data_IF_628975026587
#
_entry.id   IF_628975026587
#
_cell.length_a   1.000
_cell.length_b   1.000
_cell.length_c   1.000
_cell.angle_alpha   90.00
_cell.angle_beta   90.00
_cell.angle_gamma   90.00
#
_symmetry.space_group_name_H-M   'P 1'
#
loop_
_entity.id
_entity.type
_entity.pdbx_description
1 polymer ?
#
# COMPACT_ATOMS: atom_id res chain seq x y z
N UNK A 1 -24.14 29.06 5.72
CA UNK A 1 -24.98 28.48 5.78
C UNK A 1 -24.13 26.69 6.56
N UNK A 2 -23.50 27.47 7.55
CA UNK A 2 -22.77 26.31 8.44
C UNK A 2 -22.95 26.04 9.88
N UNK A 3 -23.78 27.29 10.36
CA UNK A 3 -24.25 27.47 11.50
C UNK A 3 -25.97 26.27 11.77
N UNK A 4 -26.55 26.11 10.91
CA UNK A 4 -28.07 25.78 11.00
C UNK A 4 -27.71 23.99 11.34
N UNK A 5 -26.57 23.49 11.34
CA UNK A 5 -26.81 21.95 10.72
C UNK A 5 -26.12 21.70 12.32
N UNK A 6 -25.13 22.36 13.20
CA UNK A 6 -25.42 21.71 14.60
C UNK A 6 -25.97 22.17 15.23
N UNK A 7 -26.88 23.39 14.90
CA UNK A 7 -27.95 24.63 16.38
C UNK A 7 -29.11 23.20 15.89
N UNK A 8 -29.13 22.61 14.61
CA UNK A 8 -30.29 21.25 14.67
C UNK A 8 -30.33 20.23 14.88
N UNK A 9 -28.97 19.58 15.27
CA UNK A 9 -29.11 18.46 15.93
C UNK A 9 -28.70 18.78 17.84
N UNK A 10 -28.56 19.33 18.05
CA UNK A 10 -29.02 19.79 19.71
C UNK A 10 -30.21 20.10 20.05
N UNK A 11 -30.93 20.70 19.22
CA UNK A 11 -32.36 21.15 19.54
C UNK A 11 -33.22 19.66 19.19
N UNK A 12 -32.80 18.57 18.58
CA UNK A 12 -33.48 17.37 18.58
C UNK A 12 -33.80 16.35 19.01
N UNK A 13 -32.26 16.80 20.08
CA UNK A 13 -32.52 15.94 21.68
C UNK A 13 -33.07 16.99 22.75
N UNK A 14 -32.86 17.58 22.58
CA UNK A 14 -33.90 18.85 23.96
C UNK A 14 -35.39 18.29 22.99
N UNK A 15 -36.05 18.34 21.91
CA UNK A 15 -37.51 18.00 21.86
C UNK A 15 -37.59 16.69 21.97
N UNK A 16 -37.09 15.64 21.57
CA UNK A 16 -37.48 14.03 21.76
C UNK A 16 -38.07 13.80 22.92
N UNK A 17 -37.96 14.13 24.12
CA UNK A 17 -38.53 14.00 25.16
C UNK A 17 -39.90 14.52 25.09
N UNK A 18 -40.10 15.76 24.55
CA UNK A 18 -41.32 16.03 24.15
C UNK A 18 -42.53 15.18 23.06
N UNK A 19 -41.63 14.90 22.47
CA UNK A 19 -42.40 14.45 20.99
C UNK A 19 -42.78 12.94 21.53
N UNK A 20 -41.96 11.97 22.64
CA UNK A 20 -42.43 11.03 23.30
C UNK A 20 -43.65 11.06 23.92
N UNK A 21 -43.70 12.11 24.63
CA UNK A 21 -44.78 12.41 25.38
C UNK A 21 -46.01 12.90 24.87
N UNK A 22 -45.55 13.31 23.95
CA UNK A 22 -47.23 13.76 22.52
C UNK A 22 -47.30 12.84 21.95
N UNK A 23 -46.62 11.64 21.68
CA UNK A 23 -47.04 10.04 21.26
C UNK A 23 -47.78 9.60 22.33
N UNK A 24 -47.30 9.45 23.39
CA UNK A 24 -47.93 8.80 24.43
C UNK A 24 -49.45 9.28 24.73
N UNK A 25 -49.59 10.62 24.54
CA UNK A 25 -51.34 11.43 24.58
C UNK A 25 -51.72 10.83 23.46
N UNK A 26 -51.62 11.00 22.41
CA UNK A 26 -52.21 10.29 20.90
C UNK A 26 -52.33 8.62 21.16
N UNK A 27 -51.82 7.90 21.87
CA UNK A 27 -51.92 6.58 22.03
C UNK A 27 -53.04 6.47 22.85
N UNK A 28 -53.20 7.25 23.66
CA UNK A 28 -54.20 6.91 25.07
C UNK A 28 -55.60 7.84 24.21
N UNK A 29 -55.38 8.95 23.62
CA UNK A 29 -56.95 9.63 23.64
C UNK A 29 -57.06 8.40 22.07
N UNK A 30 -56.20 7.08 21.03
CA UNK A 30 -56.81 6.46 20.42
C UNK A 30 -57.15 5.28 21.02
N UNK A 31 -56.85 5.03 22.15
CA UNK A 31 -57.65 4.19 23.13
C UNK A 31 -58.96 4.12 23.83
N UNK A 32 -58.79 5.75 23.72
CA UNK A 32 -60.67 6.42 24.60
C UNK A 32 -61.87 6.38 23.38
N UNK A 33 -61.28 6.45 22.64
CA UNK A 33 -62.22 6.69 21.71
C UNK A 33 -63.48 5.45 21.27
N UNK A 34 -64.61 5.51 21.58
CA UNK A 34 -65.41 4.20 21.27
C UNK A 34 -66.64 4.91 20.18
N UNK A 35 -66.35 5.18 18.77
CA UNK A 35 -66.79 5.52 17.54
C UNK A 35 -65.93 5.18 16.93
N UNK A 36 -64.67 4.60 16.50
CA UNK A 36 -64.06 4.34 15.00
C UNK A 36 -64.28 2.78 14.96
N UNK A 37 -63.73 2.62 14.08
CA UNK A 37 -63.84 0.81 13.47
C UNK A 37 -62.94 0.33 14.06
N UNK A 38 -62.79 -0.64 14.63
CA UNK A 38 -62.09 -1.57 15.52
C UNK A 38 -60.75 -1.86 14.51
N UNK A 39 -60.59 -1.52 13.20
CA UNK A 39 -59.93 -1.98 12.07
C UNK A 39 -59.01 -0.93 12.05
N UNK A 40 -59.76 0.17 11.69
CA UNK A 40 -59.01 1.43 11.95
C UNK A 40 -57.51 2.41 13.30
N UNK A 41 -58.57 1.55 14.26
CA UNK A 41 -57.81 1.79 15.64
C UNK A 41 -56.29 0.77 15.99
N UNK A 42 -56.55 -0.33 15.29
CA UNK A 42 -55.68 -1.19 15.27
C UNK A 42 -54.70 -1.11 14.09
N UNK A 43 -54.49 -0.22 12.86
CA UNK A 43 -53.36 0.03 12.18
C UNK A 43 -53.00 1.39 12.43
N UNK A 44 -53.82 2.54 13.69
CA UNK A 44 -53.35 3.57 13.46
C UNK A 44 -52.11 3.35 15.04
N UNK A 45 -52.52 2.15 15.89
CA UNK A 45 -51.70 2.03 16.89
C UNK A 45 -50.64 0.82 16.79
N UNK A 46 -50.44 0.38 15.60
CA UNK A 46 -49.25 -0.25 14.95
C UNK A 46 -48.48 1.06 14.71
N UNK A 47 -48.95 1.89 13.65
CA UNK A 47 -47.95 3.09 12.93
C UNK A 47 -47.52 3.75 14.14
N UNK A 48 -48.24 3.95 15.12
CA UNK A 48 -47.23 4.98 16.24
C UNK A 48 -46.50 3.76 16.74
N UNK A 49 -46.76 2.51 17.18
CA UNK A 49 -45.86 1.22 18.18
C UNK A 49 -44.68 1.27 16.90
N UNK A 50 -44.35 1.77 15.57
CA UNK A 50 -43.26 1.70 15.31
C UNK A 50 -42.50 2.67 14.31
N UNK A 51 -43.41 4.19 15.05
CA UNK A 51 -42.71 5.15 14.86
C UNK A 51 -41.86 5.27 16.09
N UNK A 52 -42.63 5.17 17.29
CA UNK A 52 -41.90 4.99 18.37
C UNK A 52 -40.94 4.35 18.62
N UNK A 53 -40.63 3.14 18.07
CA UNK A 53 -39.92 2.52 17.75
C UNK A 53 -38.44 2.52 17.21
N UNK A 54 -38.72 3.43 16.31
CA UNK A 54 -37.99 4.30 15.24
C UNK A 54 -36.97 5.36 16.29
N UNK A 55 -37.81 6.02 16.71
CA UNK A 55 -37.39 7.08 17.83
C UNK A 55 -36.53 6.62 18.73
N UNK A 56 -36.76 5.90 19.64
CA UNK A 56 -36.23 5.56 20.99
C UNK A 56 -35.01 5.13 20.31
N UNK A 57 -34.87 3.68 18.85
CA UNK A 57 -33.50 3.59 18.37
C UNK A 57 -32.56 4.15 17.88
N UNK A 58 -33.37 5.30 17.34
CA UNK A 58 -32.27 7.00 17.47
C UNK A 58 -31.66 7.59 17.82
N UNK A 59 -32.56 7.63 19.18
CA UNK A 59 -32.34 7.93 20.71
C UNK A 59 -31.04 7.37 21.42
N UNK A 60 -30.85 6.23 21.16
CA UNK A 60 -30.30 5.17 21.62
C UNK A 60 -28.90 5.35 20.45
N UNK A 61 -28.69 5.50 19.39
CA UNK A 61 -27.75 5.88 18.85
C UNK A 61 -27.32 7.17 18.93
N UNK A 62 -28.22 8.12 19.65
CA UNK A 62 -27.37 9.27 19.96
C UNK A 62 -26.45 9.22 21.53
N UNK A 63 -27.24 8.87 22.33
CA UNK A 63 -26.55 8.40 23.89
C UNK A 63 -25.46 7.71 23.81
N UNK A 64 -25.41 6.40 22.77
CA UNK A 64 -24.10 5.77 22.77
C UNK A 64 -22.99 6.79 21.95
N UNK A 65 -23.01 7.73 21.46
CA UNK A 65 -21.78 9.10 21.73
C UNK A 65 -21.49 9.69 23.04
N UNK A 66 -21.42 8.78 23.99
CA UNK A 66 -20.04 8.34 24.82
C UNK A 66 -18.84 8.07 24.12
N UNK A 67 -17.82 8.84 23.77
CA UNK A 67 -16.36 9.05 22.27
C UNK A 67 -16.42 7.50 22.28
N UNK A 68 -16.76 6.52 21.33
CA UNK A 68 -16.65 5.13 21.38
C UNK A 68 -15.18 4.91 21.83
N UNK A 69 -14.56 4.27 22.61
CA UNK A 69 -13.29 4.05 23.41
C UNK A 69 -12.28 3.98 21.71
N UNK A 70 -11.54 4.63 21.71
CA UNK A 70 -10.68 4.65 20.39
C UNK A 70 -9.80 3.28 20.56
N UNK A 71 -10.47 2.27 19.83
CA UNK A 71 -9.90 1.26 19.02
C UNK A 71 -8.64 1.17 18.49
N UNK A 72 -7.52 1.17 19.14
CA UNK A 72 -5.98 0.90 18.35
C UNK A 72 -6.21 -0.28 17.84
N UNK A 73 -4.64 0.31 16.59
CA UNK A 73 -4.47 -0.77 15.70
C UNK A 73 -3.49 -2.03 16.26
N UNK A 74 -4.20 -3.12 16.42
CA UNK A 74 -3.22 -4.29 16.97
C UNK A 74 -2.97 -5.52 15.74
N UNK A 75 -1.30 -5.71 15.93
CA UNK A 75 -1.09 -7.01 15.73
C UNK A 75 -1.81 -8.34 16.24
N UNK A 76 -1.86 -9.32 15.52
CA UNK A 76 -1.76 -10.64 15.70
C UNK A 76 -0.37 -11.49 15.90
N UNK A 77 0.59 -11.26 16.32
CA UNK A 77 1.66 -11.63 16.53
C UNK A 77 2.08 -11.67 18.10
N UNK A 78 2.16 -13.04 18.54
CA UNK A 78 2.38 -13.36 19.86
C UNK A 78 3.74 -13.24 20.19
N UNK A 79 4.70 -13.22 19.49
CA UNK A 79 6.31 -13.21 19.51
C UNK A 79 6.31 -11.31 20.20
N UNK A 80 5.45 -10.40 18.49
CA UNK A 80 5.36 -9.08 19.34
C UNK A 80 5.26 -8.64 20.08
N UNK A 81 3.90 -9.23 20.77
CA UNK A 81 3.03 -9.02 21.97
C UNK A 81 4.25 -9.52 23.28
N UNK A 82 4.64 -10.42 23.36
CA UNK A 82 5.57 -11.16 24.12
C UNK A 82 6.79 -9.54 24.46
N UNK A 83 7.13 -9.36 23.20
CA UNK A 83 8.30 -8.09 23.20
C UNK A 83 8.13 -6.82 23.49
N UNK A 84 6.95 -6.79 23.56
CA UNK A 84 6.25 -5.43 24.17
C UNK A 84 6.00 -5.46 25.68
N UNK A 85 5.38 -6.67 26.03
CA UNK A 85 5.81 -7.14 27.50
C UNK A 85 6.75 -6.89 28.18
N UNK A 86 8.23 -7.64 27.49
CA UNK A 86 9.37 -7.35 28.27
C UNK A 86 9.70 -6.19 27.96
N UNK A 87 8.95 -5.28 27.32
CA UNK A 87 9.83 -3.77 27.16
C UNK A 87 11.02 -3.71 26.22
N UNK A 88 11.21 -4.75 25.40
CA UNK A 88 12.46 -5.01 24.54
C UNK A 88 12.00 -4.17 23.05
N UNK A 89 13.24 -3.71 22.89
CA UNK A 89 13.43 -2.37 21.62
C UNK A 89 13.04 -3.51 20.27
N UNK A 90 12.26 -3.45 19.50
CA UNK A 90 11.97 -3.75 18.13
C UNK A 90 13.07 -2.69 16.85
N UNK A 91 13.95 -3.55 15.98
CA UNK A 91 14.42 -3.11 14.68
C UNK A 91 13.75 -3.00 13.63
N UNK A 92 13.18 -2.04 13.11
CA UNK A 92 12.42 -2.05 11.55
C UNK A 92 14.14 -2.05 10.81
N UNK A 93 14.77 -2.56 10.65
CA UNK A 93 16.05 -2.71 9.95
C UNK A 93 15.72 -2.05 8.37
N UNK A 94 14.79 -2.18 7.81
CA UNK A 94 14.37 -1.54 6.31
C UNK A 94 14.68 -0.36 6.13
N UNK A 95 13.81 0.35 7.59
CA UNK A 95 13.40 1.61 7.63
C UNK A 95 14.45 2.25 8.81
N UNK A 96 15.54 1.73 9.31
CA UNK A 96 16.27 2.46 10.27
C UNK A 96 16.31 2.72 10.89
N UNK A 97 14.97 2.42 12.08
CA UNK A 97 14.26 2.73 13.03
C UNK A 97 14.53 1.75 14.66
N UNK A 98 14.61 2.53 15.47
CA UNK A 98 14.29 1.72 16.57
C UNK A 98 12.95 1.94 17.47
N UNK A 99 12.04 0.77 17.60
CA UNK A 99 10.68 1.47 18.08
C UNK A 99 10.94 0.64 19.57
N UNK A 100 10.20 1.40 20.02
CA UNK A 100 9.72 0.65 21.54
C UNK A 100 7.92 1.36 21.99
N UNK A 101 7.58 0.67 23.09
CA UNK A 101 6.25 1.34 23.32
C UNK A 101 6.38 2.61 24.47
N UNK A 102 6.04 3.69 24.10
CA UNK A 102 6.16 4.87 24.37
C UNK A 102 7.32 5.50 24.33
N UNK A 103 8.05 4.82 22.94
CA UNK A 103 9.27 5.81 22.78
C UNK A 103 8.87 7.41 22.11
N UNK A 104 9.50 8.43 21.69
CA UNK A 104 9.38 9.67 21.11
C UNK A 104 9.16 9.48 19.99
N UNK A 105 9.88 8.39 19.49
CA UNK A 105 9.66 8.25 17.94
C UNK A 105 8.55 7.30 17.24
N UNK A 106 7.79 6.54 18.32
CA UNK A 106 6.67 6.33 17.85
C UNK A 106 5.29 7.18 18.06
N UNK A 107 5.36 8.00 19.08
CA UNK A 107 4.35 8.98 19.18
C UNK A 107 4.15 10.14 18.31
N UNK A 108 4.76 9.88 17.27
CA UNK A 108 5.09 11.26 16.04
C UNK A 108 4.28 10.59 14.96
N UNK A 109 3.54 8.71 15.35
CA UNK A 109 2.97 8.46 13.80
C UNK A 109 1.12 7.69 14.53
N UNK A 110 1.16 8.43 16.23
CA UNK A 110 0.10 7.88 16.32
C UNK A 110 -1.16 8.54 15.90
N UNK A 111 -0.80 9.87 15.20
CA UNK A 111 -1.73 10.41 14.41
C UNK A 111 -2.41 10.37 13.30
N UNK A 112 -1.48 9.45 12.96
CA UNK A 112 -2.00 8.67 11.47
C UNK A 112 -2.99 8.14 10.87
N UNK A 113 -3.97 8.18 9.75
CA UNK A 113 -5.06 7.99 9.59
C UNK A 113 -4.80 7.86 7.85
N UNK A 114 -3.96 7.78 7.53
CA UNK A 114 -3.63 7.17 5.85
C UNK A 114 -1.70 6.74 5.48
N UNK A 115 -1.97 5.81 5.31
CA UNK A 115 -1.08 5.44 4.82
C UNK A 115 -0.88 4.98 3.41
N UNK A 116 0.20 5.92 2.71
CA UNK A 116 0.26 5.89 1.10
C UNK A 116 1.44 5.29 0.50
N UNK A 117 1.55 3.89 -0.27
CA UNK A 117 2.53 3.51 -0.37
C UNK A 117 2.66 3.45 -2.24
N UNK A 118 4.12 3.46 -2.55
CA UNK A 118 4.14 3.82 -3.76
C UNK A 118 5.81 2.95 -4.31
N UNK A 119 5.69 2.99 -5.13
CA UNK A 119 7.37 2.60 -5.99
C UNK A 119 8.38 3.22 -5.35
N UNK A 120 8.62 3.84 -6.65
CA UNK A 120 9.79 5.01 -6.40
C UNK A 120 10.15 6.18 -5.56
N UNK A 121 10.92 6.74 -4.54
CA UNK A 121 11.06 7.36 -3.52
C UNK A 121 10.76 9.27 -4.04
N UNK A 122 11.14 9.02 -5.33
CA UNK A 122 10.74 10.51 -5.70
C UNK A 122 8.85 11.04 -5.88
N UNK A 123 8.53 9.83 -6.34
CA UNK A 123 6.83 9.78 -6.49
C UNK A 123 6.23 9.99 -4.88
N UNK A 124 6.75 9.39 -3.81
CA UNK A 124 6.71 9.67 -2.69
C UNK A 124 6.79 10.87 -1.93
N UNK A 125 8.09 11.39 -1.88
CA UNK A 125 8.34 12.63 -1.73
C UNK A 125 7.34 13.61 -2.13
N UNK A 126 7.03 13.57 -4.05
CA UNK A 126 6.37 14.61 -4.60
C UNK A 126 5.09 14.35 -3.49
N UNK A 127 4.19 13.17 -3.72
CA UNK A 127 2.81 12.86 -2.90
C UNK A 127 3.02 13.67 -1.55
N UNK A 128 3.66 13.62 -0.77
CA UNK A 128 3.91 14.28 0.59
C UNK A 128 3.78 15.38 0.38
N UNK A 129 4.17 16.52 -0.93
CA UNK A 129 4.24 17.81 -0.89
C UNK A 129 2.73 17.99 -1.58
N UNK A 130 2.20 17.15 -2.09
CA UNK A 130 0.62 17.32 -3.21
C UNK A 130 -0.19 17.30 -1.39
N UNK A 131 -0.14 16.65 -0.58
CA UNK A 131 -0.75 15.99 0.51
C UNK A 131 -0.65 17.97 1.69
N UNK A 132 0.34 18.31 1.72
CA UNK A 132 0.24 19.21 2.40
C UNK A 132 -0.19 19.95 2.09
N UNK A 133 0.19 20.41 0.65
CA UNK A 133 -0.89 21.53 -0.20
C UNK A 133 -2.65 21.29 0.03
N UNK A 134 -2.90 19.81 -0.20
CA UNK A 134 -4.04 19.87 -0.17
C UNK A 134 -4.98 19.59 1.48
N UNK A 135 -4.46 19.50 2.05
CA UNK A 135 -4.44 19.96 4.03
C UNK A 135 -4.10 21.47 4.03
N UNK A 136 -3.44 21.97 3.33
CA UNK A 136 -3.65 23.29 3.99
C UNK A 136 -2.34 23.53 4.98
N UNK A 137 -1.51 22.79 5.32
CA UNK A 137 -0.50 22.38 6.16
C UNK A 137 0.77 23.57 5.88
N UNK A 138 0.81 24.49 6.76
CA UNK A 138 1.75 25.27 6.56
C UNK A 138 3.45 24.96 7.24
N UNK A 139 4.11 24.93 6.14
CA UNK A 139 5.76 24.73 6.23
C UNK A 139 6.36 25.67 6.32
N UNK A 140 7.10 26.38 7.48
CA UNK A 140 7.86 26.96 8.23
C UNK A 140 9.13 27.14 6.55
N UNK A 141 9.35 28.46 6.01
CA UNK A 141 10.16 28.64 5.19
C UNK A 141 11.45 28.60 5.50
N UNK A 142 12.46 27.52 4.58
CA UNK A 142 13.54 26.67 4.45
C UNK A 142 13.64 25.11 4.87
N UNK A 143 12.11 25.09 5.24
CA UNK A 143 11.71 23.52 5.70
C UNK A 143 10.60 22.78 5.13
N UNK A 144 11.28 21.96 4.60
CA UNK A 144 10.61 21.06 3.83
C UNK A 144 10.17 19.51 4.26
N UNK A 145 9.41 18.65 3.22
CA UNK A 145 9.31 17.47 3.63
C UNK A 145 10.77 17.03 3.90
N UNK A 146 10.88 15.69 4.66
CA UNK A 146 12.28 15.60 5.13
C UNK A 146 12.07 13.48 5.28
N UNK A 147 12.77 12.80 4.81
CA UNK A 147 12.80 11.37 5.11
C UNK A 147 13.31 11.62 6.66
N UNK A 148 12.36 10.68 7.31
CA UNK A 148 12.21 10.15 8.30
C UNK A 148 12.96 8.34 8.78
N UNK A 149 13.46 8.04 7.46
CA UNK A 149 14.10 6.33 7.57
C UNK A 149 15.60 6.99 7.83
N UNK A 150 16.21 5.88 8.66
CA UNK A 150 17.98 5.91 8.63
C UNK A 150 18.94 5.50 7.91
N UNK A 151 20.01 6.68 7.89
CA UNK A 151 21.05 6.71 6.78
C UNK A 151 21.15 5.40 5.80
N UNK A 152 20.46 4.34 6.94
CA UNK A 152 21.28 2.68 5.70
C UNK A 152 19.77 2.23 5.27
N UNK A 153 18.71 2.76 5.64
CA UNK A 153 17.00 2.50 5.22
C UNK A 153 16.97 1.76 3.79
N UNK A 154 16.35 0.99 3.56
CA UNK A 154 16.26 0.87 2.17
C UNK A 154 14.76 1.49 1.27
N UNK A 155 14.08 2.15 2.26
CA UNK A 155 13.07 2.76 1.88
C UNK A 155 13.11 4.28 2.18
N UNK A 156 12.60 4.82 1.35
CA UNK A 156 12.28 6.41 2.25
C UNK A 156 10.56 6.73 2.69
N UNK A 157 10.83 7.34 3.72
CA UNK A 157 9.31 7.71 4.60
C UNK A 157 9.31 9.24 4.57
N UNK A 158 8.07 9.60 4.30
CA UNK A 158 7.36 11.07 4.85
C UNK A 158 6.40 11.44 5.53
N UNK A 159 5.95 12.14 6.37
CA UNK A 159 4.96 13.07 6.71
C UNK A 159 4.00 13.90 6.39
N UNK A 160 3.08 14.01 6.50
CA UNK A 160 2.30 15.51 5.97
C UNK A 160 1.51 15.11 7.01
N UNK A 161 1.00 15.93 8.45
CA UNK A 161 -0.12 15.70 9.15
C UNK A 161 0.23 14.47 9.27
N UNK A 162 -1.66 14.35 9.09
CA UNK A 162 -2.20 12.68 9.48
C UNK A 162 -1.50 11.40 8.10
N UNK A 163 -0.93 11.84 7.52
CA UNK A 163 -0.89 10.94 6.13
C UNK A 163 0.85 10.86 6.29
N UNK A 164 0.75 9.78 6.02
CA UNK A 164 2.22 8.70 6.05
C UNK A 164 2.68 8.20 4.54
N UNK A 165 3.74 8.59 4.14
CA UNK A 165 3.70 7.97 2.39
C UNK A 165 5.11 7.44 2.58
N UNK A 166 5.23 6.18 1.78
CA UNK A 166 6.29 5.17 1.98
C UNK A 166 6.90 4.63 0.95
N UNK A 167 8.24 4.94 0.57
CA UNK A 167 7.73 3.60 -1.19
C UNK A 167 8.21 2.26 -0.82
N UNK A 168 8.02 1.50 -1.68
CA UNK A 168 8.41 0.16 -1.47
C UNK A 168 9.31 -0.63 -2.52
N UNK A 169 9.89 0.35 -3.43
CA UNK A 169 10.53 -0.93 -4.60
C UNK A 169 9.32 -1.36 -5.31
N UNK A 170 9.85 -2.57 -5.95
CA UNK A 170 9.35 -2.99 -7.13
C UNK A 170 9.02 -4.74 -6.43
N UNK A 171 7.84 -5.55 -6.68
CA UNK A 171 7.46 -6.66 -6.67
C UNK A 171 6.92 -6.95 -5.09
N UNK A 172 6.15 -7.88 -5.35
CA UNK A 172 5.53 -8.76 -3.86
C UNK A 172 6.67 -8.76 -2.86
N UNK A 173 7.97 -9.17 -3.00
CA UNK A 173 8.91 -9.41 -1.72
C UNK A 173 9.35 -7.74 -1.31
N UNK A 174 9.54 -6.77 -2.14
CA UNK A 174 10.35 -5.58 -1.29
C UNK A 174 8.87 -4.72 -1.08
N UNK A 175 7.70 -5.17 -0.90
CA UNK A 175 6.35 -4.45 -0.88
C UNK A 175 6.39 -5.03 0.24
N UNK A 176 6.28 -6.26 0.85
CA UNK A 176 5.92 -7.25 2.04
C UNK A 176 7.05 -6.82 3.03
N UNK A 177 8.07 -6.27 2.88
CA UNK A 177 9.54 -6.01 3.90
C UNK A 177 8.62 -4.69 4.25
N UNK A 178 8.89 -3.61 3.94
CA UNK A 178 8.14 -2.48 3.63
C UNK A 178 6.18 -2.84 4.52
N UNK A 179 5.68 -2.93 4.03
CA UNK A 179 4.38 -3.86 4.69
C UNK A 179 4.49 -4.26 6.27
N UNK A 180 5.54 -5.23 6.71
CA UNK A 180 5.37 -5.95 7.80
C UNK A 180 6.28 -4.32 8.93
N UNK A 181 6.98 -3.77 8.24
CA UNK A 181 7.65 -2.99 9.27
C UNK A 181 6.50 -1.64 9.27
N UNK A 182 5.95 -1.42 8.05
CA UNK A 182 5.16 -0.37 8.74
C UNK A 182 3.77 -0.79 9.39
N UNK A 183 3.45 -1.71 9.09
CA UNK A 183 1.95 -2.57 10.24
C UNK A 183 2.93 -2.44 11.75
N UNK A 184 4.08 -2.60 11.96
CA UNK A 184 4.81 -2.61 13.34
C UNK A 184 5.16 -1.28 14.14
N UNK A 185 5.38 -0.59 12.74
CA UNK A 185 5.14 1.07 13.53
C UNK A 185 3.94 1.24 14.07
N UNK A 186 2.97 1.65 13.11
CA UNK A 186 2.04 1.93 13.80
C UNK A 186 0.93 1.27 14.95
N UNK A 187 1.45 -0.27 15.06
CA UNK A 187 1.46 -1.03 16.48
C UNK A 187 1.65 -0.63 17.16
N UNK A 188 3.34 -0.58 17.23
CA UNK A 188 3.86 0.55 18.46
C UNK A 188 3.39 2.08 18.50
N UNK A 189 2.90 2.88 17.43
CA UNK A 189 2.47 4.08 17.99
C UNK A 189 1.40 4.21 18.48
N UNK A 190 0.11 3.07 18.01
CA UNK A 190 -1.33 2.77 19.05
C UNK A 190 -2.02 3.61 17.87
N UNK A 191 -1.49 3.72 16.65
CA UNK A 191 -2.80 4.45 15.69
C UNK A 191 -3.32 3.79 15.76
N UNK A 192 -4.87 4.79 15.05
CA UNK A 192 -6.15 4.46 15.15
C UNK A 192 -6.62 3.19 14.60
N UNK A 193 -7.70 2.19 14.78
CA UNK A 193 -7.47 1.26 14.04
C UNK A 193 -8.59 1.58 12.62
N UNK A 194 -8.52 2.37 12.71
CA UNK A 194 -9.73 2.96 11.14
C UNK A 194 -8.13 3.49 10.09
N UNK A 195 -7.00 3.03 10.24
CA UNK A 195 -5.94 3.81 9.56
C UNK A 195 -6.42 3.02 8.01
N UNK A 196 -6.71 3.83 6.90
CA UNK A 196 -6.68 3.56 5.44
C UNK A 196 -5.51 3.36 4.63
N UNK A 197 -4.74 2.17 4.48
CA UNK A 197 -3.84 1.81 2.99
C UNK A 197 -4.35 2.12 1.96
N UNK A 198 -3.44 2.80 1.04
CA UNK A 198 -3.62 2.92 -0.24
C UNK A 198 -2.28 3.03 -1.30
N UNK A 199 -2.20 2.16 -2.10
CA UNK A 199 -1.74 1.76 -3.36
C UNK A 199 -1.63 3.20 -4.33
N UNK A 200 -0.33 3.62 -4.70
CA UNK A 200 -0.78 4.41 -5.80
C UNK A 200 0.43 3.93 -6.71
N UNK A 201 0.05 3.92 -8.51
CA UNK A 201 0.83 2.93 -8.71
C UNK A 201 0.85 3.91 -10.37
N UNK A 202 1.88 2.69 -10.98
CA UNK A 202 1.96 2.85 -12.39
C UNK A 202 1.33 1.80 -12.98
N UNK A 203 0.61 1.08 -14.11
CA UNK A 203 0.43 -0.14 -14.72
C UNK A 203 0.42 0.01 -15.98
N UNK A 204 0.27 -1.36 -16.83
CA UNK A 204 -0.01 -1.75 -17.89
C UNK A 204 -1.35 -2.25 -18.42
N UNK A 205 -2.28 -1.33 -18.79
CA UNK A 205 -3.53 -1.07 -18.79
C UNK A 205 -3.87 -2.17 -19.81
N UNK A 206 -5.23 -2.97 -19.76
CA UNK A 206 -6.07 -3.80 -20.63
C UNK A 206 -6.89 -3.69 -21.35
N UNK A 207 -7.55 -3.00 -22.38
CA UNK A 207 -8.49 -3.18 -22.96
C UNK A 207 -9.01 -1.21 -22.76
N UNK A 208 -8.10 -0.42 -22.33
CA UNK A 208 -8.17 0.90 -21.76
C UNK A 208 -7.38 1.91 -22.23
N UNK A 209 -8.01 3.09 -22.80
CA UNK A 209 -7.24 4.04 -23.55
C UNK A 209 -5.85 4.39 -22.20
N UNK A 210 -4.48 5.22 -22.75
CA UNK A 210 -3.29 5.47 -22.42
C UNK A 210 -4.12 6.21 -21.18
N UNK A 211 -3.37 6.80 -19.66
CA UNK A 211 -3.18 7.28 -18.76
C UNK A 211 -4.73 7.34 -18.04
N UNK A 212 -5.57 5.95 -18.38
CA UNK A 212 -6.70 5.88 -17.92
C UNK A 212 -5.95 5.61 -16.27
N UNK A 213 -6.81 6.00 -15.41
CA UNK A 213 -6.54 5.55 -13.83
C UNK A 213 -7.54 4.69 -13.25
N UNK A 214 -6.91 3.04 -13.41
CA UNK A 214 -7.49 2.03 -12.53
C UNK A 214 -7.99 1.72 -11.11
N UNK A 215 -8.72 1.97 -10.93
CA UNK A 215 -9.24 1.70 -9.36
C UNK A 215 -9.60 0.15 -9.30
N UNK A 216 -9.02 -0.72 -8.29
CA UNK A 216 -9.13 -1.74 -8.25
C UNK A 216 -10.17 -2.02 -7.12
N UNK A 217 -11.27 -3.02 -7.90
CA UNK A 217 -12.10 -3.58 -7.50
C UNK A 217 -11.14 -5.15 -6.81
N UNK A 218 -10.84 -6.27 -7.60
CA UNK A 218 -10.19 -7.49 -7.26
C UNK A 218 -9.21 -7.71 -7.53
N UNK A 219 -8.10 -7.95 -7.16
CA UNK A 219 -6.80 -8.63 -7.46
C UNK A 219 -6.86 -10.32 -7.84
N UNK A 220 -6.01 -10.59 -8.93
CA UNK A 220 -5.96 -12.04 -9.28
C UNK A 220 -4.16 -11.72 -9.07
N UNK A 221 -4.11 -13.07 -9.21
CA UNK A 221 -2.31 -14.01 -9.46
C UNK A 221 -2.36 -14.39 -10.84
N UNK A 222 -1.62 -14.72 -11.03
CA UNK A 222 -0.61 -15.66 -12.81
C UNK A 222 -1.89 -16.63 -12.89
N UNK A 223 -2.69 -17.67 -12.21
CA UNK A 223 -3.65 -18.27 -12.26
C UNK A 223 -5.19 -17.66 -11.99
N UNK A 224 -5.51 -16.57 -12.28
CA UNK A 224 -6.62 -15.92 -11.90
C UNK A 224 -7.48 -16.03 -10.97
N UNK A 225 -6.71 -16.62 -9.69
CA UNK A 225 -7.08 -16.62 -8.29
C UNK A 225 -6.82 -15.64 -7.13
N UNK A 226 -7.99 -14.92 -6.41
CA UNK A 226 -7.83 -13.31 -5.72
C UNK A 226 -6.84 -14.18 -4.52
N UNK A 227 -5.71 -14.78 -4.29
CA UNK A 227 -5.08 -15.15 -3.22
C UNK A 227 -3.36 -14.89 -3.22
N UNK A 228 -2.74 -14.28 -2.54
CA UNK A 228 -1.63 -14.00 -2.03
C UNK A 228 -1.37 -15.32 -1.75
N UNK A 229 0.07 -16.34 -2.57
CA UNK A 229 0.86 -17.50 -1.97
C UNK A 229 1.77 -16.99 -1.69
N UNK A 230 1.74 -17.68 -0.13
CA UNK A 230 3.32 -17.92 0.51
C UNK A 230 3.94 -19.07 0.98
N UNK A 231 5.33 -19.30 1.02
CA UNK A 231 5.82 -20.39 1.48
C UNK A 231 6.53 -19.93 2.87
N UNK A 232 5.81 -20.94 3.91
CA UNK A 232 6.23 -20.46 5.54
C UNK A 232 6.44 -21.91 5.86
N UNK A 233 7.30 -22.29 6.37
CA UNK A 233 8.36 -23.29 6.84
C UNK A 233 7.86 -24.28 5.60
N UNK A 234 8.16 -24.12 4.39
CA UNK A 234 7.93 -25.37 3.44
C UNK A 234 6.28 -25.45 2.95
N UNK A 235 5.29 -24.61 3.20
CA UNK A 235 3.92 -25.26 3.20
C UNK A 235 3.58 -24.25 2.65
N UNK A 236 2.50 -24.42 1.55
CA UNK A 236 2.20 -23.21 1.13
C UNK A 236 0.55 -22.64 1.43
N UNK A 237 0.96 -21.46 1.82
CA UNK A 237 -0.45 -21.03 2.36
C UNK A 237 -0.67 -19.77 1.70
N UNK A 238 -2.30 -19.71 1.47
CA UNK A 238 -3.00 -19.18 0.66
C UNK A 238 -3.98 -18.28 1.64
N UNK A 239 -3.44 -17.05 1.38
CA UNK A 239 -3.94 -15.32 1.75
C UNK A 239 -4.88 -14.62 1.04
N UNK A 240 -6.09 -14.44 1.42
CA UNK A 240 -7.56 -14.04 0.36
C UNK A 240 -6.80 -12.10 0.57
N UNK A 241 -6.69 -11.79 -1.47
CA UNK A 241 -6.54 -10.71 -1.62
C UNK A 241 -7.70 -9.61 -1.73
N UNK A 242 -7.87 -8.88 -0.38
CA UNK A 242 -9.30 -8.34 -0.28
C UNK A 242 -9.07 -6.56 -0.05
N UNK A 243 -9.92 -6.02 -1.04
CA UNK A 243 -9.75 -4.40 -0.82
C UNK A 243 -11.19 -4.12 -0.33
N UNK A 244 -11.27 -2.83 0.52
CA UNK A 244 -12.60 -1.97 1.04
C UNK A 244 -13.31 -1.53 0.10
N UNK A 245 -14.24 -2.23 -0.54
CA UNK A 245 -15.24 -1.45 -1.15
C UNK A 245 -15.88 -0.45 -1.30
N UNK A 246 -15.41 0.48 -0.23
CA UNK A 246 -15.89 1.23 0.94
C UNK A 246 -14.81 2.66 -0.16
N UNK A 247 -13.68 2.56 -0.06
CA UNK A 247 -12.69 3.57 0.07
C UNK A 247 -12.83 3.92 -1.78
N UNK A 248 -12.58 1.95 -1.98
CA UNK A 248 -12.54 2.33 -3.87
C UNK A 248 -14.00 3.02 -4.44
N UNK A 249 -15.28 2.74 -3.65
CA UNK A 249 -15.98 3.72 -4.44
C UNK A 249 -15.99 5.35 -4.16
N UNK A 250 -15.59 5.55 -2.76
CA UNK A 250 -15.29 7.00 -2.35
C UNK A 250 -14.18 7.27 -3.25
N UNK A 251 -12.99 6.70 -3.49
CA UNK A 251 -12.26 7.49 -4.97
C UNK A 251 -12.73 7.61 -6.30
N UNK A 252 -13.75 6.56 -6.60
CA UNK A 252 -14.47 6.51 -7.53
C UNK A 252 -15.06 7.79 -7.48
N UNK A 253 -16.26 7.70 -6.64
CA UNK A 253 -16.65 9.06 -6.43
C UNK A 253 -16.20 10.46 -6.76
N UNK A 254 -15.17 11.14 -6.28
CA UNK A 254 -14.46 11.91 -5.93
C UNK A 254 -13.41 11.90 -7.59
N UNK A 255 -12.87 11.17 -8.12
CA UNK A 255 -12.28 10.61 -9.50
C UNK A 255 -13.42 11.16 -10.10
N UNK A 256 -14.54 10.99 -10.34
CA UNK A 256 -15.70 11.69 -11.42
C UNK A 256 -16.10 12.39 -11.24
N UNK A 257 -15.78 13.42 -10.25
CA UNK A 257 -15.77 14.97 -10.53
C UNK A 257 -15.63 15.55 -11.84
N UNK A 258 -15.77 16.80 -12.19
CA UNK A 258 -15.53 16.98 -13.08
C UNK A 258 -14.20 18.00 -13.71
N UNK A 259 -13.97 18.88 -12.48
CA UNK A 259 -13.37 19.34 -12.18
C UNK A 259 -11.97 18.75 -11.93
N UNK A 260 -11.76 17.67 -11.97
CA UNK A 260 -10.15 16.49 -12.02
C UNK A 260 -10.05 16.50 -13.49
N UNK A 261 -10.96 16.23 -14.18
CA UNK A 261 -10.18 15.72 -15.59
C UNK A 261 -9.49 14.72 -15.92
N UNK A 262 -9.61 13.87 -15.01
CA UNK A 262 -9.32 12.36 -14.97
C UNK A 262 -9.62 11.17 -15.72
N UNK A 263 -9.20 10.55 -17.31
CA UNK A 263 -9.99 9.28 -17.10
C UNK A 263 -9.98 8.53 -16.22
N UNK A 264 -11.01 7.30 -15.75
CA UNK A 264 -10.95 6.79 -14.57
C UNK A 264 -12.14 5.37 -14.48
N UNK A 265 -11.36 4.60 -14.06
CA UNK A 265 -12.15 2.89 -14.53
C UNK A 265 -12.53 2.20 -13.21
N UNK A 266 -13.00 1.51 -13.24
CA UNK A 266 -13.40 0.94 -11.84
C UNK A 266 -13.03 -1.07 -12.58
N UNK A 267 -12.31 -1.50 -12.34
CA UNK A 267 -11.68 -2.97 -12.80
C UNK A 267 -10.78 -3.80 -12.04
N UNK A 268 -10.94 -4.86 -12.26
CA UNK A 268 -10.10 -6.13 -11.64
C UNK A 268 -8.29 -5.63 -12.16
N UNK A 269 -7.50 -6.13 -11.30
CA UNK A 269 -5.96 -6.16 -11.35
C UNK A 269 -5.61 -6.95 -11.64
N UNK A 270 -4.55 -7.98 -12.40
CA UNK A 270 -3.78 -9.02 -12.39
C UNK A 270 -2.53 -8.43 -11.55
N UNK A 271 -1.95 -9.04 -10.56
CA UNK A 271 -0.34 -8.99 -9.84
C UNK A 271 0.87 -10.11 -10.22
N UNK A 272 1.37 -9.66 -11.07
CA UNK A 272 2.57 -10.51 -11.27
C UNK A 272 3.73 -10.47 -10.20
N UNK A 273 4.46 -11.40 -10.34
CA UNK A 273 5.98 -11.28 -9.72
C UNK A 273 7.05 -11.26 -10.98
N UNK A 274 6.67 -11.58 -12.03
CA UNK A 274 7.53 -11.17 -13.21
C UNK A 274 7.11 -10.04 -13.95
N UNK A 275 7.72 -9.53 -14.30
CA UNK A 275 7.29 -8.32 -15.22
C UNK A 275 7.09 -8.85 -16.97
N UNK A 276 7.61 -9.47 -17.49
CA UNK A 276 7.93 -9.83 -18.19
C UNK A 276 7.14 -11.02 -18.99
N UNK A 277 7.26 -12.43 -18.73
CA UNK A 277 6.64 -14.06 -18.90
C UNK A 277 5.33 -13.64 -18.22
N UNK A 278 4.91 -13.33 -17.10
CA UNK A 278 3.96 -13.47 -16.34
C UNK A 278 3.08 -12.65 -16.43
N UNK A 279 3.76 -11.31 -17.39
CA UNK A 279 2.59 -10.29 -18.25
C UNK A 279 2.18 -10.76 -19.10
N UNK A 280 2.94 -11.78 -19.70
CA UNK A 280 2.62 -12.04 -21.21
C UNK A 280 2.92 -11.12 -22.36
N UNK A 281 4.30 -10.57 -21.88
CA UNK A 281 5.27 -9.41 -22.79
C UNK A 281 6.23 -10.60 -23.70
N UNK A 282 6.59 -10.13 -24.75
CA UNK A 282 7.07 -11.00 -25.95
C UNK A 282 8.84 -10.31 -26.23
N UNK A 283 8.87 -9.20 -25.30
CA UNK A 283 10.37 -8.00 -25.37
C UNK A 283 10.98 -8.85 -24.58
N UNK A 284 10.76 -10.05 -23.46
CA UNK A 284 11.68 -10.54 -22.43
C UNK A 284 12.96 -10.72 -22.95
N UNK A 285 13.64 -11.57 -21.74
CA UNK A 285 15.13 -12.32 -22.17
C UNK A 285 14.70 -13.39 -22.55
N UNK A 286 13.78 -14.25 -22.35
CA UNK A 286 12.98 -15.19 -22.43
C UNK A 286 11.35 -15.01 -22.85
N UNK A 287 11.14 -16.19 -23.67
CA UNK A 287 9.69 -16.33 -24.35
C UNK A 287 8.92 -17.78 -24.58
N UNK A 288 8.62 -18.47 -24.07
CA UNK A 288 8.07 -19.97 -24.41
C UNK A 288 7.03 -19.73 -24.71
N UNK A 289 5.64 -18.12 -25.08
CA UNK A 289 4.99 -18.34 -25.21
C UNK A 289 5.00 -17.52 -27.13
N UNK A 290 4.02 -17.96 -27.86
CA UNK A 290 3.73 -17.43 -28.99
C UNK A 290 2.70 -16.13 -28.99
N UNK A 291 2.69 -15.39 -30.08
CA UNK A 291 1.90 -14.07 -30.37
C UNK A 291 0.20 -14.34 -29.71
N UNK A 292 0.04 -15.34 -30.67
CA UNK A 292 -1.27 -16.25 -30.70
C UNK A 292 -2.14 -16.37 -28.95
N UNK A 293 -0.47 -17.11 -28.41
CA UNK A 293 -1.29 -17.32 -26.67
C UNK A 293 -0.96 -16.14 -26.01
N UNK A 294 -0.39 -14.84 -26.24
CA UNK A 294 -0.34 -13.65 -25.65
C UNK A 294 -1.95 -13.47 -26.04
N UNK A 295 -1.86 -12.87 -27.34
CA UNK A 295 -3.23 -12.28 -27.51
C UNK A 295 -4.60 -13.08 -26.99
N UNK A 296 -4.79 -14.75 -26.73
CA UNK A 296 -5.96 -15.49 -25.96
C UNK A 296 -5.55 -14.91 -24.93
N UNK A 297 -4.33 -15.12 -24.45
CA UNK A 297 -4.43 -14.82 -22.43
C UNK A 297 -4.74 -13.17 -21.69
N UNK A 298 -4.23 -12.43 -23.14
CA UNK A 298 -4.96 -10.65 -22.54
C UNK A 298 -6.36 -10.81 -22.35
N UNK A 299 -6.83 -11.29 -24.41
CA UNK A 299 -8.30 -11.34 -24.02
C UNK A 299 -9.22 -11.74 -23.21
N UNK A 300 -8.79 -13.21 -22.59
CA UNK A 300 -9.34 -13.65 -21.27
C UNK A 300 -8.94 -12.93 -20.44
N UNK A 301 -8.37 -12.44 -20.40
CA UNK A 301 -8.07 -11.15 -19.06
C UNK A 301 -9.37 -9.92 -18.90
N UNK A 302 -9.07 -9.37 -20.06
CA UNK A 302 -10.58 -8.59 -20.50
C UNK A 302 -11.50 -8.94 -20.25
N UNK A 303 -12.35 -10.06 -20.95
CA UNK A 303 -13.46 -10.38 -21.16
C UNK A 303 -13.84 -11.14 -20.05
N UNK A 304 -13.36 -12.16 -19.40
CA UNK A 304 -13.62 -13.31 -18.61
C UNK A 304 -13.04 -12.85 -16.95
N UNK A 305 -12.53 -12.00 -16.73
CA UNK A 305 -12.04 -12.01 -15.73
C UNK A 305 -11.97 -10.63 -15.29
N UNK A 306 -12.55 -9.45 -15.96
CA UNK A 306 -12.95 -7.58 -15.84
C UNK A 306 -11.36 -7.15 -15.31
N UNK A 307 -10.43 -7.94 -16.14
CA UNK A 307 -9.28 -7.28 -16.00
C UNK A 307 -8.70 -5.94 -16.93
N UNK A 308 -8.17 -5.37 -15.98
CA UNK A 308 -8.13 -3.79 -16.43
C UNK A 308 -6.66 -3.27 -16.71
N UNK A 309 -6.16 -3.68 -15.79
CA UNK A 309 -4.65 -3.80 -15.59
C UNK A 309 -3.83 -4.44 -14.88
N UNK A 310 -2.38 -4.68 -16.03
CA UNK A 310 -1.29 -5.77 -15.06
C UNK A 310 -0.40 -4.38 -14.02
N UNK A 311 0.27 -5.13 -12.55
CA UNK A 311 1.43 -4.51 -11.72
C UNK A 311 1.78 -5.53 -10.81
N UNK A 312 2.67 -5.42 -10.17
CA UNK A 312 2.89 -6.44 -9.15
C UNK A 312 3.49 -6.43 -7.84
N UNK A 313 2.93 -5.47 -6.95
CA UNK A 313 2.03 -5.99 -5.37
C UNK A 313 0.84 -5.40 -5.28
N UNK A 314 -0.40 -5.33 -5.50
CA UNK A 314 -1.42 -5.55 -5.44
C UNK A 314 -1.83 -6.57 -4.58
N UNK A 315 -1.16 -7.79 -4.66
CA UNK A 315 -1.62 -9.27 -4.05
C UNK A 315 -0.80 -9.17 -2.42
N UNK A 316 0.33 -8.70 -2.36
CA UNK A 316 0.83 -8.95 -1.27
C UNK A 316 0.29 -7.39 -0.29
N UNK A 317 0.15 -6.21 -1.07
CA UNK A 317 -0.76 -5.31 -0.49
C UNK A 317 -2.19 -5.67 0.22
N UNK A 318 -2.95 -5.96 -0.39
CA UNK A 318 -4.42 -6.14 -0.38
C UNK A 318 -4.14 -7.23 0.64
N UNK A 319 -4.09 -8.71 0.83
CA UNK A 319 -4.06 -9.89 1.41
C UNK A 319 -2.96 -9.03 2.97
N UNK A 320 -1.90 -8.46 2.95
CA UNK A 320 -1.38 -8.07 4.75
C UNK A 320 -2.44 -6.87 5.16
N UNK A 321 -2.94 -6.39 4.20
CA UNK A 321 -3.87 -5.07 4.47
C UNK A 321 -5.15 -5.57 5.37
N UNK A 322 -5.52 -6.90 4.84
CA UNK A 322 -6.91 -7.72 4.76
C UNK A 322 -6.60 -8.19 6.44
N UNK A 323 -5.66 -9.41 6.16
CA UNK A 323 -4.59 -9.58 7.59
C UNK A 323 -4.64 -8.56 8.62
N UNK A 324 -4.45 -7.83 8.60
CA UNK A 324 -4.54 -6.33 9.48
C UNK A 324 -5.47 -5.81 10.04
N UNK A 325 -6.62 -5.94 9.41
CA UNK A 325 -8.09 -5.56 9.46
C UNK A 325 -7.59 -4.04 9.32
N UNK A 326 -7.38 -3.91 8.32
CA UNK A 326 -7.01 -1.79 7.84
C UNK A 326 -7.69 -1.75 6.44
N UNK A 327 -8.49 -0.88 6.09
CA UNK A 327 -9.49 -0.86 4.88
C UNK A 327 -8.15 -0.49 3.45
N UNK A 328 -8.39 -1.08 2.63
CA UNK A 328 -7.51 -0.98 1.53
C UNK A 328 -7.70 -0.56 0.12
N UNK A 329 -7.42 0.38 -0.42
CA UNK A 329 -7.75 0.44 -2.17
C UNK A 329 -6.19 0.73 -3.03
N UNK A 330 -5.93 0.17 -4.20
CA UNK A 330 -5.36 0.17 -5.52
C UNK A 330 -5.78 1.07 -6.13
N UNK A 331 -4.54 2.31 -7.03
CA UNK A 331 -5.11 2.97 -7.42
C UNK A 331 -4.00 3.55 -8.42
N UNK A 332 -4.07 3.00 -9.86
CA UNK A 332 -2.86 2.92 -10.74
C UNK A 332 -2.99 3.39 -12.15
N UNK A 333 -2.25 3.96 -12.40
CA UNK A 333 -2.10 4.88 -14.13
C UNK A 333 -2.07 3.85 -15.01
N UNK A 334 -2.44 3.43 -16.18
CA UNK A 334 -1.98 3.06 -17.23
C UNK A 334 -1.09 3.70 -18.08
N UNK A 335 -0.03 3.20 -18.77
CA UNK A 335 1.30 3.61 -19.08
C UNK A 335 0.98 2.84 -20.47
N UNK A 336 0.67 2.28 -20.80
CA UNK A 336 0.35 1.26 -21.67
C UNK A 336 -1.15 0.60 -21.80
N UNK A 337 -1.55 0.51 -23.45
CA UNK A 337 -2.27 -0.30 -23.62
C UNK A 337 -1.67 -1.93 -24.21
N UNK A 338 -1.85 -3.36 -23.33
CA UNK A 338 -1.20 -4.83 -23.78
C UNK A 338 -1.71 -5.06 -24.81
N UNK A 339 -3.26 -4.82 -24.98
CA UNK A 339 -3.84 -5.29 -26.66
C UNK A 339 -3.27 -4.69 -27.55
N UNK A 340 -2.87 -3.64 -27.61
CA UNK A 340 -1.83 -3.22 -28.69
C UNK A 340 0.17 -3.01 -28.81
N UNK A 341 -0.09 -3.36 -27.67
CA UNK A 341 1.78 -3.23 -27.65
C UNK A 341 2.77 -3.46 -25.97
N UNK A 342 3.94 -4.28 -25.93
CA UNK A 342 4.44 -4.25 -25.08
C UNK A 342 5.72 -3.16 -24.70
N UNK A 343 5.85 -2.64 -25.30
CA UNK A 343 6.81 -1.07 -25.42
C UNK A 343 5.73 0.27 -25.13
N UNK A 344 6.27 0.78 -24.21
CA UNK A 344 5.82 2.50 -23.68
C UNK A 344 5.87 3.15 -25.15
N UNK A 345 5.00 3.79 -25.69
CA UNK A 345 4.43 4.71 -26.63
C UNK A 345 5.25 6.00 -26.08
N UNK A 346 6.47 6.84 -27.24
CA UNK A 346 7.27 7.73 -27.13
C UNK A 346 6.04 8.90 -26.72
N UNK A 347 4.80 9.38 -27.23
CA UNK A 347 3.63 9.88 -26.92
C UNK A 347 3.70 9.89 -25.72
N UNK A 348 3.44 8.82 -24.64
CA UNK A 348 3.38 8.19 -23.29
C UNK A 348 4.46 9.29 -22.55
N UNK A 349 5.74 9.31 -22.81
CA UNK A 349 6.73 9.98 -22.33
C UNK A 349 6.44 11.61 -22.89
N UNK A 350 5.85 11.92 -23.04
CA UNK A 350 5.84 13.58 -23.33
C UNK A 350 4.41 13.78 -22.22
N UNK A 351 3.99 12.52 -21.65
CA UNK A 351 2.82 13.00 -20.93
C UNK A 351 3.18 12.27 -19.54
N UNK A 352 3.92 11.77 -19.24
CA UNK A 352 4.52 10.79 -18.79
C UNK A 352 4.24 10.79 -16.65
N UNK A 353 5.06 12.50 -16.92
CA UNK A 353 4.96 13.49 -15.43
C UNK A 353 3.31 13.62 -14.84
N UNK A 354 2.52 13.96 -15.73
CA UNK A 354 1.14 14.30 -16.13
C UNK A 354 0.65 13.12 -15.25
N UNK A 355 0.62 11.81 -15.97
CA UNK A 355 -0.11 10.53 -15.82
C UNK A 355 0.32 9.80 -14.58
N UNK A 356 1.23 10.37 -14.04
CA UNK A 356 1.92 9.37 -12.96
C UNK A 356 1.68 10.52 -11.47
N UNK A 357 1.10 11.40 -11.71
CA UNK A 357 0.18 12.04 -10.30
C UNK A 357 -1.19 12.45 -11.03
N UNK A 358 -1.57 11.32 -11.85
CA UNK A 358 -3.61 11.54 -11.56
C UNK A 358 -3.76 10.57 -10.36
N UNK A 359 -2.93 9.26 -10.26
CA UNK A 359 -3.65 8.22 -9.11
C UNK A 359 -3.48 9.18 -7.25
N UNK A 360 -2.18 10.15 -7.45
CA UNK A 360 -1.95 11.18 -6.30
C UNK A 360 -3.18 12.15 -6.07
N UNK A 361 -3.36 12.74 -7.13
CA UNK A 361 -4.50 14.08 -7.12
C UNK A 361 -5.65 13.32 -6.79
N UNK A 362 -6.32 11.93 -7.49
CA UNK A 362 -7.59 10.95 -6.28
C UNK A 362 -7.04 11.32 -5.22
N UNK A 363 -6.69 10.20 -4.95
CA UNK A 363 -6.42 10.17 -3.36
C UNK A 363 -5.99 11.32 -2.24
N UNK A 364 -5.20 12.46 -2.66
CA UNK A 364 -5.04 13.51 -1.98
C UNK A 364 -6.65 14.32 -2.33
N UNK A 365 -7.23 14.09 -3.20
CA UNK A 365 -8.81 14.70 -2.82
C UNK A 365 -9.92 13.94 -2.24
N UNK A 366 -9.63 12.75 -2.29
CA UNK A 366 -10.54 11.95 -1.10
C UNK A 366 -10.03 12.75 0.29
N UNK A 367 -8.31 12.29 0.65
CA UNK A 367 -7.89 12.94 2.08
C UNK A 367 -8.69 13.81 2.36
N UNK A 368 -8.60 15.08 1.84
CA UNK A 368 -9.21 16.51 1.94
C UNK A 368 -10.25 16.41 2.03
N UNK A 369 -11.45 15.73 1.08
CA UNK A 369 -12.84 15.86 1.60
C UNK A 369 -13.19 15.26 3.31
N UNK A 370 -12.05 13.25 3.26
CA UNK A 370 -12.49 12.87 4.73
C UNK A 370 -12.08 13.98 6.12
N UNK A 371 -10.87 14.47 5.58
CA UNK A 371 -10.22 15.44 6.67
C UNK A 371 -11.19 16.83 6.91
N UNK A 372 -11.80 17.48 5.69
CA UNK A 372 -12.54 18.36 6.05
C UNK A 372 -13.98 17.92 7.02
N UNK A 373 -14.44 16.72 6.67
CA UNK A 373 -15.63 16.17 7.09
C UNK A 373 -15.54 15.64 8.81
N UNK A 374 -14.29 15.34 8.98
CA UNK A 374 -14.09 15.07 10.15
C UNK A 374 -13.90 16.42 10.87
N UNK A 375 -14.06 17.56 10.61
CA UNK A 375 -13.98 18.72 11.85
C UNK A 375 -12.84 19.08 12.50
N UNK A 376 -11.62 18.53 11.97
CA UNK A 376 -10.32 19.11 12.34
C UNK A 376 -9.55 20.12 11.57
N UNK A 377 -9.73 20.92 11.81
CA UNK A 377 -8.00 22.23 11.57
C UNK A 377 -7.58 21.75 11.88
N UNK A 378 -6.11 21.04 11.36
CA UNK A 378 -5.13 20.62 11.90
C UNK A 378 -4.26 21.89 12.20
N UNK A 379 -4.37 22.49 13.21
CA UNK A 379 -3.36 23.38 14.03
C UNK A 379 -2.25 23.02 14.41
N UNK A 380 -1.05 22.68 13.70
CA UNK A 380 -0.02 22.25 14.32
C UNK A 380 0.64 23.23 15.14
N UNK A 381 0.26 23.19 16.73
CA UNK A 381 0.21 23.88 17.76
C UNK A 381 0.28 22.28 19.31
N UNK A 382 1.52 21.54 19.21
CA UNK A 382 2.29 20.82 19.64
C UNK A 382 2.80 19.88 19.17
N UNK A 383 3.91 19.92 19.33
CA UNK A 383 5.22 18.96 18.47
C UNK A 383 6.45 19.63 17.96
N UNK A 384 7.29 20.82 18.32
CA UNK A 384 8.64 21.39 18.51
C UNK A 384 8.32 23.00 19.59
N UNK A 385 8.32 23.32 20.46
CA UNK A 385 8.55 24.32 21.43
C UNK A 385 10.04 24.25 21.67
N UNK A 386 10.82 24.84 21.33
CA UNK A 386 12.35 25.34 21.98
C UNK A 386 11.86 26.00 23.45
N UNK A 387 12.09 25.39 24.06
CA UNK A 387 12.67 26.03 25.66
C UNK A 387 12.26 27.43 25.98
N UNK A 388 12.08 28.50 26.16
CA UNK A 388 12.24 29.33 26.37
C UNK A 388 12.43 29.54 28.01
N UNK A 389 13.52 29.71 28.26
CA UNK A 389 14.44 29.85 29.40
C UNK A 389 16.00 29.14 29.69
N UNK A 390 16.61 30.03 28.80
CA UNK A 390 18.31 30.56 29.14
C UNK A 390 18.77 31.07 28.24
N UNK A 391 18.82 32.65 29.04
CA UNK A 391 19.52 33.44 28.97
C UNK A 391 21.11 33.12 28.61
N UNK A 392 21.53 33.31 27.64
CA UNK A 392 23.08 32.65 27.38
C UNK A 392 24.00 34.06 27.84
N UNK A 393 24.43 33.63 28.93
CA UNK A 393 25.21 34.48 29.70
C UNK A 393 26.46 34.11 29.48
N UNK A 394 27.62 34.52 28.35
CA UNK A 394 28.95 34.49 28.30
C UNK A 394 29.63 33.95 30.04
N UNK A 395 30.52 32.96 30.44
CA UNK A 395 31.88 33.02 31.04
C UNK A 395 32.30 31.30 30.70
N UNK A 396 33.46 31.39 30.72
CA UNK A 396 33.76 29.76 30.84
C UNK A 396 34.42 29.16 32.02
N UNK A 397 33.93 27.67 31.67
CA UNK A 397 35.17 26.56 32.56
C UNK A 397 34.66 25.42 32.60
N UNK A 398 35.87 24.46 31.63
CA UNK A 398 36.06 23.45 31.71
C UNK A 398 35.20 22.05 31.89
N UNK A 399 35.40 21.35 31.89
CA UNK A 399 35.69 19.70 32.08
C UNK A 399 35.40 18.35 31.06
N UNK A 400 36.21 17.66 30.70
CA UNK A 400 37.29 17.62 30.08
C UNK A 400 37.47 16.91 28.88
N UNK A 401 38.51 16.73 27.67
CA UNK A 401 38.86 15.59 26.43
C UNK A 401 39.72 14.47 26.98
N UNK A 402 39.32 13.29 26.12
CA UNK A 402 40.19 12.23 26.17
C UNK A 402 40.69 11.88 24.83
N UNK A 403 41.58 12.66 24.17
CA UNK A 403 42.39 11.45 23.07
C UNK A 403 43.35 10.57 23.88
N UNK A 404 43.65 9.74 23.17
CA UNK A 404 44.53 9.40 21.96
C UNK A 404 44.26 7.93 21.53
N UNK A 405 44.80 7.51 20.91
CA UNK A 405 45.77 7.72 19.28
C UNK A 405 45.62 6.72 17.82
N UNK A 406 46.27 6.72 17.16
CA UNK A 406 47.17 7.30 16.81
C UNK A 406 47.19 7.38 15.01
N UNK A 407 47.42 8.42 14.83
CA UNK A 407 48.46 9.51 13.62
C UNK A 407 48.18 8.82 12.11
N UNK A 408 47.96 10.12 11.48
CA UNK A 408 48.01 9.82 9.40
C UNK A 408 49.21 9.25 8.89
N UNK A 409 48.22 9.35 7.25
CA UNK A 409 48.63 9.25 6.08
C UNK A 409 48.22 9.27 5.27
N UNK A 410 48.86 10.50 4.18
CA UNK A 410 48.12 11.39 3.33
C UNK A 410 47.60 10.21 2.16
N UNK A 411 46.28 11.37 1.40
CA UNK A 411 45.72 11.79 0.46
C UNK A 411 46.75 11.42 -0.65
N UNK A 412 46.41 9.96 -1.68
CA UNK A 412 46.43 10.08 -2.66
C UNK A 412 45.66 9.09 -3.59
N UNK A 413 44.85 9.15 -4.89
CA UNK A 413 44.74 8.55 -5.71
C UNK A 413 43.26 8.43 -5.87
N UNK A 414 42.75 9.10 -6.87
CA UNK A 414 41.61 8.60 -8.00
C UNK A 414 41.92 7.78 -8.32
N UNK A 415 41.46 6.93 -8.82
CA UNK A 415 40.81 5.54 -10.14
C UNK A 415 41.68 4.30 -9.84
N UNK A 416 40.57 3.12 -9.80
CA UNK A 416 40.14 2.36 -10.47
C UNK A 416 39.56 1.39 -10.23
N UNK A 417 38.03 0.52 -10.23
CA UNK A 417 37.69 -0.44 -10.31
C UNK A 417 38.04 -1.74 -10.82
N UNK A 418 37.84 -3.43 -10.99
CA UNK A 418 36.97 -3.81 -9.87
C UNK A 418 37.87 -5.51 -10.20
N UNK A 419 37.67 -6.22 -9.01
CA UNK A 419 37.84 -7.25 -8.66
C UNK A 419 37.51 -7.88 -7.54
N UNK A 420 36.31 -8.65 -7.43
CA UNK A 420 35.50 -9.50 -6.23
C UNK A 420 34.74 -10.19 -7.03
N UNK A 421 35.21 -11.76 -8.20
CA UNK A 421 34.05 -12.83 -7.77
C UNK A 421 35.30 -13.29 -8.56
N UNK A 422 35.83 -14.20 -7.95
CA UNK A 422 36.08 -15.78 -8.23
C UNK A 422 36.90 -16.56 -7.39
N UNK A 423 36.37 -17.34 -6.90
CA UNK A 423 37.20 -18.87 -6.58
C UNK A 423 36.11 -19.35 -5.65
N UNK A 424 35.49 -20.62 -6.29
CA UNK A 424 35.73 -21.74 -5.96
C UNK A 424 36.31 -22.86 -7.27
N UNK A 425 37.37 -23.72 -6.67
CA UNK A 425 38.31 -24.61 -7.76
C UNK A 425 38.22 -26.03 -6.58
N UNK A 426 37.26 -26.77 -7.90
CA UNK A 426 37.49 -27.84 -7.38
C UNK A 426 38.88 -28.57 -7.27
N UNK A 427 39.13 -29.62 -6.15
CA UNK A 427 40.21 -30.37 -5.50
C UNK A 427 39.63 -31.83 -5.96
N UNK A 428 40.06 -32.26 -6.55
CA UNK A 428 40.19 -34.11 -6.89
C UNK A 428 40.96 -34.48 -5.47
N UNK A 429 39.89 -35.08 -4.96
CA UNK A 429 40.82 -36.61 -4.54
C UNK A 429 40.37 -37.94 -4.73
N UNK A 430 40.92 -38.93 -4.76
CA UNK A 430 40.94 -40.46 -5.47
C UNK A 430 40.91 -40.81 -4.06
N UNK A 431 40.07 -41.64 -3.94
CA UNK A 431 40.02 -43.10 -2.73
C UNK A 431 39.03 -44.47 -3.00
N UNK A 432 39.23 -45.17 -3.59
CA UNK A 432 38.44 -46.31 -3.67
C UNK A 432 38.35 -46.76 -2.65
N UNK A 433 36.66 -47.00 -2.65
CA UNK A 433 36.15 -48.44 -2.24
C UNK A 433 35.18 -48.79 -2.53
N UNK A 434 35.02 -50.52 -2.88
CA UNK A 434 34.01 -51.19 -3.39
C UNK A 434 32.95 -51.55 -3.00
N UNK A 435 31.65 -52.47 -3.74
CA UNK A 435 31.00 -53.05 -3.05
C UNK A 435 29.44 -52.89 -3.34
N UNK A 436 28.33 -53.45 -3.97
CA UNK A 436 28.34 -54.07 -5.52
C UNK A 436 26.63 -54.08 -5.71
N UNK A 437 26.62 -53.54 -7.53
CA UNK A 437 25.39 -53.29 -7.74
C UNK A 437 24.77 -55.06 -7.89
N UNK A 438 23.87 -55.64 -7.56
CA UNK A 438 23.05 -56.77 -8.02
C UNK A 438 22.29 -56.40 -9.69
N UNK A 439 22.24 -57.28 -9.88
CA UNK A 439 21.62 -57.15 -11.84
C UNK A 439 20.11 -57.82 -11.87
N UNK A 440 19.27 -57.20 -12.80
CA UNK A 440 18.64 -57.98 -13.61
C UNK A 440 17.80 -56.72 -15.11
N UNK A 441 18.43 -56.87 -16.11
CA UNK A 441 17.58 -57.54 -17.34
C UNK A 441 16.39 -57.62 -17.31
N UNK A 442 15.61 -57.11 -18.66
CA UNK A 442 16.25 -57.61 -19.95
C UNK A 442 15.66 -56.41 -20.74
N UNK A 443 15.93 -56.48 -22.00
CA UNK A 443 16.01 -56.42 -23.77
C UNK A 443 14.60 -55.50 -24.18
N UNK A 444 14.38 -55.16 -25.66
CA UNK A 444 15.39 -55.27 -26.71
C UNK A 444 14.64 -54.32 -27.37
N UNK A 445 15.59 -54.24 -28.92
CA UNK A 445 15.17 -53.55 -30.32
C UNK A 445 15.37 -52.15 -30.46
N UNK A 446 16.74 -51.59 -30.48
CA UNK A 446 16.85 -51.49 -31.96
C UNK A 446 16.63 -50.90 -33.15
N UNK A 447 17.24 -49.73 -33.40
CA UNK A 447 17.71 -49.08 -34.40
C UNK A 447 18.20 -48.12 -34.17
N UNK A 448 19.58 -48.27 -35.56
CA UNK A 448 21.18 -47.79 -35.65
C UNK A 448 20.63 -46.79 -36.44
N UNK A 449 21.06 -45.50 -36.19
CA UNK A 449 21.26 -44.15 -37.26
C UNK A 449 22.94 -43.47 -36.60
N UNK A 450 23.90 -43.52 -37.79
CA UNK A 450 25.70 -43.30 -37.35
C UNK A 450 25.80 -41.72 -36.92
N UNK A 451 26.11 -41.32 -36.31
CA UNK A 451 26.98 -40.12 -36.25
C UNK A 451 28.25 -40.30 -36.82
N UNK A 452 29.04 -39.78 -37.12
CA UNK A 452 30.34 -38.91 -37.53
C UNK A 452 30.81 -38.05 -37.24
N UNK A 453 31.86 -37.90 -36.69
CA UNK A 453 32.37 -36.57 -36.33
C UNK A 453 33.24 -35.67 -37.21
N UNK A 454 33.24 -34.02 -36.88
CA UNK A 454 33.89 -33.65 -37.84
C UNK A 454 35.10 -32.65 -37.32
N UNK A 455 36.25 -33.03 -37.94
CA UNK A 455 37.28 -32.64 -37.11
C UNK A 455 37.94 -31.14 -37.10
N UNK A 456 38.57 -30.45 -36.75
CA UNK A 456 38.60 -28.87 -36.19
C UNK A 456 40.27 -28.46 -37.05
N UNK A 457 40.42 -28.09 -37.85
CA UNK A 457 41.48 -26.61 -38.30
C UNK A 457 41.70 -26.35 -39.32
N UNK A 458 40.98 -24.48 -39.92
CA UNK A 458 42.11 -24.24 -40.67
C UNK A 458 41.74 -22.40 -40.61
N UNK A 459 42.46 -21.79 -39.49
CA UNK A 459 42.88 -20.34 -39.48
C UNK A 459 43.13 -19.49 -40.82
N UNK A 460 41.98 -18.66 -41.66
CA UNK A 460 42.61 -17.06 -42.06
C UNK A 460 41.74 -16.20 -42.11
N UNK A 461 41.55 -14.97 -41.21
CA UNK A 461 42.15 -13.52 -41.58
C UNK A 461 40.61 -12.80 -42.77
N UNK A 462 39.64 -11.96 -41.60
CA UNK A 462 39.69 -10.57 -42.52
C UNK A 462 39.16 -9.98 -41.09
N UNK A 463 40.09 -8.88 -41.03
CA UNK A 463 40.07 -7.50 -40.40
C UNK A 463 38.43 -7.14 -39.67
N UNK A 464 38.40 -6.91 -38.44
CA UNK A 464 37.94 -6.11 -37.32
C UNK A 464 37.58 -4.77 -38.12
N UNK A 465 36.25 -4.46 -37.86
CA UNK A 465 35.94 -2.77 -37.62
C UNK A 465 35.21 -2.67 -36.43
N UNK A 466 35.81 -1.69 -35.52
CA UNK A 466 34.86 -1.80 -34.80
C UNK A 466 33.97 -0.36 -34.61
N UNK A 467 32.78 -0.50 -34.14
CA UNK A 467 31.74 0.14 -34.13
C UNK A 467 31.40 1.29 -32.59
N UNK A 468 32.12 2.25 -32.88
CA UNK A 468 32.26 2.97 -31.89
C UNK A 468 30.81 3.80 -31.64
N UNK A 469 30.42 3.66 -30.45
CA UNK A 469 28.97 4.00 -30.08
C UNK A 469 29.28 5.88 -29.68
N UNK A 470 28.44 6.75 -30.05
CA UNK A 470 27.69 7.99 -29.93
C UNK A 470 26.46 8.34 -29.35
#
# INVERSE_FOLDING_TARGET
MGDAGKLGLERMNDTLPAILQTLNSLQASITGQNGRSAVDQTEALKQLSSLRQLLETKAKSSKDHENPAREDFNLRNKHLQKKIEKKEPDFLYHLGLVVSLNSQTVQVFRDIKYVCVGGTPSRMFEFAVVCLGALKIQVPAGMGVTDLCGGHARYVMYKAGPVLTVSHGMGNPSLSIMMHEILKLLHYARAERGVKFIRIGTCGGVGVPLGTTVITEKVYNGLFQPYFTQYILGKQVQRPAILDAGVSRDLMHYAAKSEMNIPVVSGNTLCANDFYEEQARIDGAFCEFNTDEQKDFLQKCYHAYGIRNFEMESLAFSAMCHLAGVKAAVVCVTLMNRLESDQVDPEVEAHLEEWQRRPQRIVAELIKQEMANDGATVSLSDGLRPNPGRTCSRTGSMIPSVHSTLDPILDHDRARSPEYYRRFSISDSKQTTSVPAEATSVASGAGAGTFRPVDPAAVANCSSADVVLK
#
